data_IF_352563001290
#
_entry.id   IF_352563001290
#
_cell.length_a   1.000
_cell.length_b   1.000
_cell.length_c   1.000
_cell.angle_alpha   90.00
_cell.angle_beta   90.00
_cell.angle_gamma   90.00
#
_symmetry.space_group_name_H-M   'P 1'
#
loop_
_entity.id
_entity.type
_entity.pdbx_description
1 polymer ?
#
# COMPACT_ATOMS: atom_id res chain seq x y z
N UNK A 1 -2.38 -18.74 -37.72
CA UNK A 1 -1.87 -19.71 -36.78
C UNK A 1 -2.15 -19.19 -35.70
N UNK A 2 -2.98 -19.93 -34.89
CA UNK A 2 -4.27 -18.97 -34.14
C UNK A 2 -4.92 -18.62 -34.80
N UNK A 3 -6.40 -18.56 -34.46
CA UNK A 3 -7.20 -17.88 -34.89
C UNK A 3 -6.82 -16.00 -34.11
N UNK A 4 -6.20 -15.27 -35.23
CA UNK A 4 -5.71 -13.87 -34.67
C UNK A 4 -6.69 -13.29 -33.46
N UNK A 5 -8.02 -13.27 -33.69
CA UNK A 5 -9.06 -13.17 -32.60
C UNK A 5 -8.66 -14.09 -31.06
N UNK A 6 -8.60 -15.28 -31.00
CA UNK A 6 -8.93 -16.26 -29.99
C UNK A 6 -6.97 -15.15 -28.77
N UNK A 7 -6.00 -15.27 -29.72
CA UNK A 7 -4.61 -14.44 -29.55
C UNK A 7 -4.60 -13.49 -28.58
N UNK A 8 -5.48 -12.33 -29.29
CA UNK A 8 -5.65 -11.11 -29.23
C UNK A 8 -6.64 -10.71 -28.03
N UNK A 9 -8.03 -11.96 -27.86
CA UNK A 9 -8.18 -12.19 -26.60
C UNK A 9 -7.19 -12.53 -25.53
N UNK A 10 -6.75 -13.49 -25.62
CA UNK A 10 -5.50 -14.08 -24.48
C UNK A 10 -4.99 -12.76 -23.98
N UNK A 11 -4.16 -12.08 -24.95
CA UNK A 11 -3.27 -10.80 -24.75
C UNK A 11 -4.10 -9.54 -23.54
N UNK A 12 -5.62 -9.34 -24.20
CA UNK A 12 -6.57 -8.64 -23.29
C UNK A 12 -6.72 -9.43 -21.97
N UNK A 13 -7.12 -10.44 -22.25
CA UNK A 13 -7.28 -11.32 -20.45
C UNK A 13 -5.95 -11.16 -19.65
N UNK A 14 -4.70 -11.39 -19.91
CA UNK A 14 -3.43 -10.60 -19.63
C UNK A 14 -3.17 -9.32 -18.91
N UNK A 15 -3.97 -8.46 -20.30
CA UNK A 15 -4.03 -6.92 -19.69
C UNK A 15 -4.53 -6.73 -18.16
N UNK A 16 -6.14 -7.01 -18.08
CA UNK A 16 -7.14 -7.37 -17.31
C UNK A 16 -6.64 -7.83 -16.08
N UNK A 17 -6.17 -8.89 -15.86
CA UNK A 17 -5.97 -9.58 -14.95
C UNK A 17 -4.42 -8.82 -14.46
N UNK A 18 -3.02 -8.88 -14.47
CA UNK A 18 -1.68 -8.39 -14.35
C UNK A 18 -1.92 -7.40 -14.34
N UNK A 19 -2.26 -6.46 -15.58
CA UNK A 19 -2.35 -5.25 -15.53
C UNK A 19 -3.64 -4.34 -15.02
N UNK A 20 -4.52 -5.06 -13.98
CA UNK A 20 -5.31 -4.63 -13.23
C UNK A 20 -6.10 -3.80 -13.88
N UNK A 21 -6.21 -3.46 -15.65
CA UNK A 21 -7.22 -2.84 -16.08
C UNK A 21 -8.85 -3.38 -15.90
N UNK A 22 -9.00 -4.30 -15.34
CA UNK A 22 -10.39 -4.52 -14.78
C UNK A 22 -10.19 -4.95 -13.13
N UNK A 23 -9.82 -4.38 -12.41
CA UNK A 23 -9.25 -4.70 -11.32
C UNK A 23 -10.56 -4.75 -10.21
N UNK A 24 -11.85 -5.05 -10.38
CA UNK A 24 -12.63 -5.09 -9.20
C UNK A 24 -12.65 -6.31 -8.40
N UNK A 25 -12.42 -7.06 -9.47
CA UNK A 25 -12.01 -8.81 -8.60
C UNK A 25 -10.69 -8.57 -7.93
N UNK A 26 -9.68 -7.69 -8.06
CA UNK A 26 -9.03 -7.80 -7.27
C UNK A 26 -9.20 -6.91 -5.42
N UNK A 27 -10.51 -6.34 -5.45
CA UNK A 27 -10.47 -5.25 -4.45
C UNK A 27 -11.49 -6.76 -3.82
N UNK A 28 -12.85 -7.01 -4.37
CA UNK A 28 -13.30 -8.50 -3.77
C UNK A 28 -12.30 -9.32 -3.63
N UNK A 29 -11.33 -10.07 -3.76
CA UNK A 29 -10.33 -11.20 -3.77
C UNK A 29 -9.28 -10.47 -2.31
N UNK A 30 -8.66 -8.92 -2.58
CA UNK A 30 -7.84 -8.89 -1.07
C UNK A 30 -8.93 -8.49 0.12
N UNK A 31 -10.20 -8.37 -0.16
CA UNK A 31 -11.21 -8.37 1.45
C UNK A 31 -11.26 -9.97 1.95
N UNK A 32 -11.67 -10.71 0.92
CA UNK A 32 -11.83 -12.32 1.52
C UNK A 32 -10.73 -12.83 1.77
N UNK A 33 -9.79 -12.38 1.31
CA UNK A 33 -8.26 -12.98 1.50
C UNK A 33 -7.27 -13.00 2.79
N UNK A 34 -8.22 -11.08 3.22
CA UNK A 34 -7.18 -10.72 3.93
C UNK A 34 -6.56 -11.39 5.26
N UNK A 35 -7.74 -12.30 6.22
CA UNK A 35 -7.07 -13.30 6.98
C UNK A 35 -6.21 -14.29 6.36
N UNK A 36 -6.09 -14.72 5.53
CA UNK A 36 -4.87 -15.37 4.98
C UNK A 36 -3.51 -14.55 4.43
N UNK A 37 -3.82 -13.48 3.52
CA UNK A 37 -2.79 -12.46 3.26
C UNK A 37 -1.80 -12.29 3.97
N UNK A 38 -2.48 -12.11 5.08
CA UNK A 38 -1.75 -11.13 6.58
C UNK A 38 -1.05 -11.87 7.33
N UNK A 39 -0.95 -13.37 6.66
CA UNK A 39 -0.09 -14.64 7.72
C UNK A 39 1.27 -14.68 6.50
N UNK A 40 2.37 -15.16 7.69
CA UNK A 40 3.64 -15.25 6.76
C UNK A 40 3.19 -16.33 5.72
N UNK A 41 4.38 -16.12 4.78
CA UNK A 41 4.23 -16.55 3.39
C UNK A 41 4.51 -18.37 3.74
N UNK A 42 5.04 -18.48 4.90
CA UNK A 42 5.01 -20.32 4.95
C UNK A 42 3.78 -20.77 5.63
N UNK A 43 2.86 -20.66 5.98
CA UNK A 43 1.96 -20.31 6.81
C UNK A 43 0.47 -20.16 5.44
N UNK A 44 0.87 -19.73 4.76
CA UNK A 44 -0.43 -19.56 3.64
C UNK A 44 -0.80 -20.58 2.76
N UNK A 45 -2.12 -20.51 2.74
CA UNK A 45 -2.70 -21.89 2.17
C UNK A 45 -3.02 -21.34 0.79
N UNK A 46 -2.56 -21.53 -0.18
CA UNK A 46 -2.83 -21.87 -1.51
C UNK A 46 -3.53 -22.10 -2.18
N UNK A 47 -4.37 -23.26 -1.56
CA UNK A 47 -5.77 -23.84 -2.18
C UNK A 47 -6.44 -23.03 -1.51
N UNK A 48 -7.04 -22.62 -0.24
CA UNK A 48 -7.70 -21.65 0.09
C UNK A 48 -7.76 -19.91 -0.78
N UNK A 49 -6.82 -19.66 -1.36
CA UNK A 49 -6.30 -18.09 -1.94
C UNK A 49 -6.95 -18.79 -3.31
N UNK A 50 -6.49 -19.75 -3.98
CA UNK A 50 -7.53 -20.24 -5.04
C UNK A 50 -8.96 -20.57 -5.15
N UNK A 51 -9.87 -20.90 -4.23
CA UNK A 51 -11.28 -20.73 -3.86
C UNK A 51 -11.89 -19.39 -3.90
N UNK A 52 -10.67 -18.65 -2.64
CA UNK A 52 -11.32 -17.25 -2.55
C UNK A 52 -11.16 -16.45 -4.20
N UNK A 53 -10.17 -16.83 -5.03
CA UNK A 53 -9.68 -16.17 -6.28
C UNK A 53 -11.43 -16.40 -6.84
N UNK A 54 -10.99 -17.71 -7.30
CA UNK A 54 -12.75 -18.41 -8.27
C UNK A 54 -13.94 -17.52 -7.63
N UNK A 55 -14.07 -17.22 -6.84
CA UNK A 55 -14.88 -16.76 -6.12
C UNK A 55 -14.90 -14.97 -6.49
N UNK A 56 -14.02 -14.46 -6.05
CA UNK A 56 -14.17 -13.06 -6.44
C UNK A 56 -14.04 -12.76 -8.03
N UNK A 57 -13.31 -13.80 -8.87
CA UNK A 57 -13.68 -13.64 -9.85
C UNK A 57 -15.12 -13.82 -10.65
N UNK A 58 -16.02 -15.00 -10.09
CA UNK A 58 -17.07 -15.22 -10.32
C UNK A 58 -18.36 -14.07 -9.89
N UNK A 59 -18.12 -13.39 -8.67
CA UNK A 59 -19.04 -12.29 -8.21
C UNK A 59 -18.47 -10.76 -9.11
N UNK A 60 -17.57 -10.71 -9.69
CA UNK A 60 -17.10 -9.47 -10.28
C UNK A 60 -17.00 -9.18 -11.88
N UNK A 61 -16.53 -8.41 -12.45
CA UNK A 61 -17.19 -8.02 -13.64
C UNK A 61 -16.27 -8.68 -14.93
N UNK A 62 -15.03 -9.07 -14.03
CA UNK A 62 -14.31 -10.52 -14.63
C UNK A 62 -14.77 -11.92 -15.09
N UNK A 63 -15.93 -11.82 -14.34
CA UNK A 63 -16.73 -13.65 -14.67
C UNK A 63 -17.21 -13.37 -16.31
N UNK A 64 -17.33 -11.91 -16.95
CA UNK A 64 -17.39 -11.77 -18.44
C UNK A 64 -16.06 -12.67 -19.37
N UNK A 65 -14.79 -12.59 -18.58
CA UNK A 65 -13.94 -13.25 -19.37
C UNK A 65 -13.94 -14.10 -20.11
N UNK A 66 -13.58 -14.60 -21.22
CA UNK A 66 -13.83 -16.21 -21.26
C UNK A 66 -12.81 -17.24 -21.23
N UNK A 67 -11.40 -16.59 -20.89
CA UNK A 67 -9.92 -16.90 -20.52
C UNK A 67 -9.80 -17.61 -18.54
N UNK A 68 -10.83 -16.24 -17.98
CA UNK A 68 -10.84 -16.40 -16.61
C UNK A 68 -9.93 -17.75 -15.99
N UNK A 69 -10.95 -19.03 -16.43
CA UNK A 69 -10.18 -19.96 -15.31
C UNK A 69 -8.88 -20.46 -16.08
N UNK A 70 -8.18 -19.97 -17.12
CA UNK A 70 -6.47 -19.94 -16.98
C UNK A 70 -5.94 -19.34 -15.70
N UNK A 71 -6.26 -18.34 -14.52
CA UNK A 71 -5.58 -17.84 -14.11
C UNK A 71 -5.60 -18.95 -12.53
N UNK A 72 -4.35 -18.92 -11.93
CA UNK A 72 -4.04 -19.56 -11.27
C UNK A 72 -3.28 -18.67 -9.96
N UNK A 73 -3.16 -19.66 -8.53
CA UNK A 73 -2.75 -18.09 -7.35
C UNK A 73 -1.16 -19.30 -7.26
N UNK A 74 -0.18 -18.67 -7.23
CA UNK A 74 1.18 -18.79 -7.05
C UNK A 74 1.65 -17.94 -5.74
N UNK A 75 2.58 -18.43 -5.55
CA UNK A 75 3.17 -17.84 -4.29
C UNK A 75 4.21 -17.91 -4.02
N UNK A 76 5.04 -16.88 -4.32
CA UNK A 76 6.88 -17.08 -4.12
C UNK A 76 7.27 -17.00 -2.78
N UNK A 77 8.58 -17.79 -2.31
CA UNK A 77 9.61 -17.84 -1.52
C UNK A 77 10.55 -16.64 -1.28
N UNK A 78 10.06 -15.49 -2.12
CA UNK A 78 11.22 -14.50 -2.17
C UNK A 78 10.53 -13.08 -2.77
N UNK A 79 10.73 -11.58 -2.33
CA UNK A 79 10.16 -10.67 -2.30
C UNK A 79 10.25 -10.24 -3.79
N UNK A 80 9.65 -8.95 -4.31
CA UNK A 80 9.65 -8.17 -5.90
C UNK A 80 11.26 -8.03 -5.88
N UNK A 81 12.20 -7.43 -5.24
CA UNK A 81 13.50 -7.32 -5.16
C UNK A 81 13.91 -8.22 -5.87
N UNK A 82 14.08 -9.07 -5.27
CA UNK A 82 14.97 -10.70 -5.36
C UNK A 82 14.04 -11.06 -6.81
N UNK A 83 12.99 -11.35 -6.98
CA UNK A 83 12.60 -11.71 -8.01
C UNK A 83 13.14 -10.77 -9.23
N UNK A 84 12.95 -9.45 -9.26
CA UNK A 84 14.20 -8.57 -10.49
C UNK A 84 14.68 -8.83 -10.58
N UNK A 85 16.06 -8.87 -9.78
CA UNK A 85 17.55 -9.45 -9.87
C UNK A 85 17.68 -10.89 -9.51
N UNK A 86 16.83 -11.89 -10.02
CA UNK A 86 16.98 -13.18 -10.48
C UNK A 86 16.72 -13.13 -11.58
N UNK A 87 15.61 -12.20 -12.10
CA UNK A 87 15.30 -12.06 -13.92
C UNK A 87 16.20 -11.06 -14.82
N UNK A 88 16.73 -10.58 -13.90
CA UNK A 88 17.90 -9.26 -15.04
C UNK A 88 19.24 -10.41 -15.03
N UNK A 89 19.71 -11.24 -13.61
CA UNK A 89 21.04 -11.91 -13.44
C UNK A 89 20.60 -12.99 -14.53
N UNK A 90 19.51 -13.41 -14.56
CA UNK A 90 19.25 -14.72 -15.94
C UNK A 90 19.63 -14.54 -17.08
N UNK A 91 19.55 -13.13 -17.72
CA UNK A 91 19.82 -12.70 -18.57
C UNK A 91 21.76 -12.15 -19.10
N UNK A 92 21.84 -12.29 -18.14
CA UNK A 92 23.14 -11.96 -18.08
C UNK A 92 24.68 -13.73 -18.16
N UNK A 93 25.05 -13.86 -19.33
CA UNK A 93 25.63 -15.05 -19.72
C UNK A 93 26.47 -15.56 -18.31
N UNK A 94 26.92 -14.77 -17.50
CA UNK A 94 27.91 -15.25 -16.26
C UNK A 94 27.51 -16.04 -15.39
N UNK A 95 27.78 -17.42 -15.64
CA UNK A 95 27.93 -18.32 -14.41
C UNK A 95 26.43 -18.84 -13.89
N UNK A 96 26.23 -20.06 -14.08
CA UNK A 96 24.98 -20.70 -13.70
C UNK A 96 24.99 -21.20 -12.10
N UNK A 97 26.19 -21.53 -11.47
CA UNK A 97 26.09 -21.68 -10.40
C UNK A 97 26.70 -21.09 -9.13
N UNK A 98 25.62 -21.37 -7.88
CA UNK A 98 25.67 -20.25 -6.92
C UNK A 98 25.23 -19.21 -6.64
N UNK A 99 23.53 -18.72 -7.07
CA UNK A 99 23.15 -18.23 -5.24
C UNK A 99 21.66 -18.87 -5.66
N UNK A 100 21.40 -19.47 -4.34
CA UNK A 100 19.76 -20.01 -4.39
C UNK A 100 19.33 -18.54 -3.91
N UNK A 101 17.73 -18.52 -4.38
CA UNK A 101 17.43 -17.62 -4.34
C UNK A 101 17.19 -17.47 -3.21
N UNK A 102 17.33 -15.78 -2.48
CA UNK A 102 17.18 -15.21 -1.16
C UNK A 102 16.09 -15.60 -0.67
N UNK A 103 16.07 -16.63 -0.23
CA UNK A 103 14.89 -16.77 0.78
C UNK A 103 14.40 -15.99 2.11
N UNK A 104 13.65 -15.08 1.68
CA UNK A 104 13.08 -14.03 2.32
C UNK A 104 11.90 -14.35 3.57
N UNK A 105 12.51 -15.43 4.93
CA UNK A 105 11.41 -15.98 5.87
C UNK A 105 10.48 -15.33 6.21
N UNK A 106 10.55 -13.77 6.17
CA UNK A 106 9.69 -12.95 6.81
C UNK A 106 8.35 -12.45 6.06
N UNK A 107 8.04 -12.64 4.57
CA UNK A 107 7.22 -12.23 4.24
C UNK A 107 5.89 -12.31 4.24
N UNK A 108 5.41 -11.27 3.79
CA UNK A 108 3.68 -11.66 4.32
C UNK A 108 3.13 -11.94 3.02
N UNK A 109 1.83 -13.20 3.48
CA UNK A 109 1.35 -13.01 2.09
C UNK A 109 1.47 -12.27 0.78
N UNK A 110 0.62 -10.88 1.18
CA UNK A 110 0.58 -10.02 0.43
C UNK A 110 1.97 -9.75 -0.55
N UNK A 111 2.85 -9.81 0.28
CA UNK A 111 4.45 -9.81 -0.84
C UNK A 111 4.34 -11.10 -1.55
N UNK A 112 4.33 -12.09 -0.94
CA UNK A 112 4.23 -13.49 -1.62
C UNK A 112 3.34 -13.70 -2.79
N UNK A 113 2.38 -13.44 -3.00
CA UNK A 113 1.21 -13.65 -3.33
C UNK A 113 1.14 -13.09 -4.96
N UNK A 114 0.80 -13.94 -5.97
CA UNK A 114 1.13 -13.83 -7.41
C UNK A 114 0.37 -14.36 -7.89
N UNK A 115 -0.60 -13.79 -9.24
CA UNK A 115 -1.51 -14.73 -10.59
C UNK A 115 -0.02 -15.43 -11.14
N UNK A 116 -0.47 -16.43 -11.62
CA UNK A 116 -0.24 -17.52 -12.68
C UNK A 116 -1.08 -17.68 -14.25
N UNK A 117 -0.46 -17.26 -15.15
CA UNK A 117 -1.93 -17.68 -16.69
C UNK A 117 -1.30 -19.20 -17.25
N UNK A 118 -2.14 -20.16 -17.17
CA UNK A 118 -1.57 -21.16 -18.07
C UNK A 118 -2.63 -21.27 -19.69
N UNK A 119 -1.88 -21.29 -20.37
CA UNK A 119 -2.35 -21.36 -21.50
C UNK A 119 -1.69 -22.87 -21.96
N UNK A 120 -2.28 -23.20 -23.25
CA UNK A 120 -1.68 -24.47 -23.93
C UNK A 120 -1.02 -24.06 -25.04
N UNK A 121 -0.32 -25.19 -25.98
CA UNK A 121 -0.23 -24.76 -27.21
C UNK A 121 -1.09 -24.49 -27.83
N UNK A 122 -0.87 -23.37 -28.91
CA UNK A 122 0.03 -23.01 -29.60
C UNK A 122 0.29 -21.47 -29.01
N UNK A 123 -0.28 -21.09 -28.07
CA UNK A 123 -0.53 -19.86 -27.57
C UNK A 123 0.68 -19.50 -26.32
N UNK A 124 0.84 -20.48 -25.96
CA UNK A 124 2.80 -20.39 -24.85
C UNK A 124 3.78 -20.33 -25.82
N UNK A 125 3.45 -20.36 -26.60
CA UNK A 125 4.75 -20.02 -27.51
C UNK A 125 4.87 -18.24 -27.74
N UNK A 126 4.01 -17.25 -27.51
CA UNK A 126 4.08 -15.80 -27.04
C UNK A 126 3.58 -15.57 -25.79
N UNK A 127 2.66 -16.29 -25.33
CA UNK A 127 2.68 -15.98 -23.51
C UNK A 127 3.93 -17.14 -22.94
N UNK A 128 4.85 -17.25 -22.87
CA UNK A 128 6.57 -17.85 -22.59
C UNK A 128 6.38 -17.68 -21.53
N UNK A 129 7.74 -18.27 -20.47
CA UNK A 129 7.77 -18.26 -19.17
C UNK A 129 8.68 -16.58 -18.69
N UNK A 130 9.29 -15.99 -20.06
CA UNK A 130 10.10 -14.78 -19.69
C UNK A 130 8.97 -13.49 -20.04
N UNK A 131 8.30 -13.62 -20.39
CA UNK A 131 6.91 -12.78 -20.82
C UNK A 131 6.16 -12.57 -20.00
N UNK A 132 5.99 -14.05 -19.19
CA UNK A 132 5.19 -13.75 -17.80
C UNK A 132 5.50 -13.71 -16.44
N UNK A 133 6.77 -14.01 -16.60
CA UNK A 133 7.42 -13.43 -15.38
C UNK A 133 7.58 -12.01 -15.27
N UNK A 134 7.77 -10.84 -16.46
CA UNK A 134 7.93 -9.65 -16.51
C UNK A 134 6.18 -9.67 -15.71
N UNK A 135 5.01 -9.79 -16.84
CA UNK A 135 3.77 -9.41 -15.74
C UNK A 135 3.79 -9.90 -14.49
N UNK A 136 3.63 -11.03 -13.92
CA UNK A 136 3.68 -11.19 -12.58
C UNK A 136 5.07 -10.06 -11.95
N UNK A 137 5.80 -9.75 -12.04
CA UNK A 137 6.56 -8.48 -11.64
C UNK A 137 5.88 -7.08 -11.77
N UNK A 138 5.42 -6.88 -12.81
CA UNK A 138 4.01 -5.84 -12.89
C UNK A 138 2.85 -5.92 -12.08
N UNK A 139 2.50 -7.20 -11.76
CA UNK A 139 0.81 -7.76 -11.02
C UNK A 139 1.70 -7.21 -9.74
N UNK A 140 2.80 -7.89 -9.22
CA UNK A 140 2.96 -7.63 -7.78
C UNK A 140 3.35 -6.19 -7.55
N UNK A 141 3.56 -5.78 -8.44
CA UNK A 141 3.86 -3.86 -8.14
C UNK A 141 2.78 -3.14 -7.66
N UNK A 142 1.79 -3.43 -8.32
CA UNK A 142 0.50 -2.77 -8.55
C UNK A 142 -0.19 -3.43 -7.55
N UNK A 143 -0.39 -4.59 -7.08
CA UNK A 143 -1.26 -5.28 -6.34
C UNK A 143 -0.74 -4.44 -4.51
N UNK A 144 0.42 -4.47 -4.50
CA UNK A 144 1.14 -4.08 -3.48
C UNK A 144 1.00 -2.59 -3.37
N UNK A 145 0.59 -1.70 -4.17
CA UNK A 145 0.75 0.05 -4.19
C UNK A 145 -1.14 -0.34 -3.99
N UNK A 146 -1.77 -0.72 -4.62
CA UNK A 146 -3.21 -1.53 -4.24
C UNK A 146 -4.03 -1.64 -2.91
N UNK A 147 -2.79 -2.43 -2.28
CA UNK A 147 -2.60 -2.51 -0.88
C UNK A 147 -2.81 -1.86 -0.25
N UNK A 148 -1.63 -0.99 0.02
CA UNK A 148 -1.37 0.17 0.55
C UNK A 148 -2.70 1.39 0.25
N UNK A 149 -2.85 1.53 -0.55
CA UNK A 149 -4.15 2.74 -1.08
C UNK A 149 -5.17 2.35 -0.03
N UNK A 150 -5.37 1.01 -0.24
CA UNK A 150 -7.13 0.82 0.55
C UNK A 150 -7.01 0.24 2.22
N UNK A 151 -5.47 0.14 2.87
CA UNK A 151 -5.26 0.54 3.93
C UNK A 151 -5.20 1.92 4.73
N UNK A 152 -4.81 2.79 3.75
CA UNK A 152 -4.70 4.26 4.20
C UNK A 152 -6.22 4.57 3.99
N UNK A 153 -6.91 4.56 2.83
CA UNK A 153 -8.94 4.67 2.72
C UNK A 153 -9.26 4.22 3.96
N UNK A 154 -9.16 3.34 4.67
CA UNK A 154 -9.93 2.82 5.97
C UNK A 154 -9.61 3.68 6.87
N UNK A 155 -8.55 4.54 7.13
CA UNK A 155 -8.22 5.37 8.24
C UNK A 155 -9.48 6.89 8.48
N UNK A 156 -10.18 6.84 7.31
CA UNK A 156 -11.39 7.66 7.14
C UNK A 156 -12.01 8.15 8.58
N UNK A 157 -12.18 6.41 9.53
CA UNK A 157 -12.65 6.94 11.12
C UNK A 157 -11.83 8.16 11.49
N UNK A 158 -10.75 8.51 11.57
CA UNK A 158 -9.87 9.52 11.97
C UNK A 158 -10.45 10.45 11.89
N UNK A 159 -10.66 11.25 10.83
CA UNK A 159 -11.69 12.63 10.63
C UNK A 159 -13.01 12.56 11.07
N UNK A 160 -13.76 11.62 11.54
CA UNK A 160 -15.06 11.22 12.20
C UNK A 160 -14.90 11.19 13.68
N UNK A 161 -13.56 10.58 13.94
CA UNK A 161 -13.35 10.69 15.81
C UNK A 161 -13.16 12.37 15.90
N UNK A 162 -12.04 13.13 14.68
CA UNK A 162 -11.75 14.51 14.93
C UNK A 162 -13.04 15.22 15.27
N UNK A 163 -14.43 15.00 15.06
CA UNK A 163 -15.09 15.90 14.92
C UNK A 163 -16.02 15.46 16.03
N UNK A 164 -15.35 14.60 17.14
CA UNK A 164 -15.88 13.66 17.92
C UNK A 164 -15.64 14.37 19.60
N UNK A 165 -14.07 14.85 19.71
CA UNK A 165 -13.30 14.77 20.73
C UNK A 165 -13.18 16.30 21.23
N UNK A 166 -12.88 16.48 22.37
CA UNK A 166 -12.47 17.84 22.79
C UNK A 166 -11.01 18.33 21.74
N UNK A 167 -11.10 19.71 21.85
CA UNK A 167 -9.80 20.05 21.53
C UNK A 167 -8.39 19.76 21.29
N UNK A 168 -8.15 19.14 22.22
CA UNK A 168 -6.56 18.71 22.08
C UNK A 168 -6.56 16.99 21.59
N UNK A 169 -7.64 16.61 21.55
CA UNK A 169 -7.17 15.55 20.96
C UNK A 169 -7.97 15.58 19.63
N UNK A 170 -9.01 16.79 19.46
CA UNK A 170 -8.86 16.94 17.94
C UNK A 170 -7.50 17.97 16.96
N UNK A 171 -6.59 18.09 17.79
CA UNK A 171 -5.44 18.33 16.94
C UNK A 171 -4.84 17.51 16.51
N UNK A 172 -4.17 16.32 17.23
CA UNK A 172 -3.86 15.26 17.10
C UNK A 172 -4.26 14.40 16.18
N UNK A 173 -5.51 14.23 16.12
CA UNK A 173 -6.20 13.35 15.45
C UNK A 173 -6.34 14.08 13.97
N UNK A 174 -6.33 15.64 13.55
CA UNK A 174 -6.39 16.25 12.52
C UNK A 174 -5.11 15.77 11.95
N UNK A 175 -4.44 16.08 12.32
CA UNK A 175 -2.67 15.96 11.87
C UNK A 175 -2.32 14.66 11.60
N UNK A 176 -2.97 13.61 12.21
CA UNK A 176 -2.81 12.04 11.81
C UNK A 176 -3.38 11.93 10.62
N UNK A 177 -5.30 12.47 10.52
CA UNK A 177 -5.98 12.21 9.39
C UNK A 177 -5.36 12.59 8.28
N UNK A 178 -4.50 14.24 8.30
CA UNK A 178 -3.90 15.08 7.31
C UNK A 178 -2.63 14.27 6.86
N UNK A 179 -1.81 14.13 7.40
CA UNK A 179 -0.43 12.82 7.41
C UNK A 179 -1.05 11.51 6.32
N UNK A 180 -2.21 11.01 6.51
CA UNK A 180 -3.10 9.89 6.09
C UNK A 180 -3.31 10.07 4.73
N UNK A 181 -3.71 11.28 4.63
CA UNK A 181 -4.39 12.05 3.34
C UNK A 181 -2.88 12.25 2.14
N UNK A 182 -2.12 12.68 3.05
CA UNK A 182 -0.99 12.80 2.07
C UNK A 182 0.04 11.36 1.78
N UNK A 183 0.04 10.99 2.39
CA UNK A 183 0.30 9.12 2.09
C UNK A 183 -0.37 8.65 1.10
N UNK A 184 -1.89 8.74 1.18
CA UNK A 184 -3.30 8.18 0.27
C UNK A 184 -3.01 9.16 -1.20
N UNK A 185 -2.43 10.50 -1.49
CA UNK A 185 -2.55 10.94 -2.55
C UNK A 185 -1.17 10.89 -2.95
N UNK A 186 -0.19 10.20 -2.36
CA UNK A 186 1.49 10.12 -2.74
C UNK A 186 1.06 8.52 -3.60
N UNK A 187 0.37 7.38 -2.95
CA UNK A 187 0.38 6.07 -3.74
C UNK A 187 -0.76 6.07 -4.87
N UNK A 188 -1.94 7.22 -4.68
CA UNK A 188 -2.94 7.09 -6.11
C UNK A 188 -2.09 7.92 -6.92
N UNK A 189 -1.46 9.09 -7.17
CA UNK A 189 -0.55 9.57 -8.24
C UNK A 189 0.55 8.95 -8.54
N UNK A 190 1.10 7.78 -7.81
CA UNK A 190 2.35 6.56 -8.37
C UNK A 190 0.81 5.83 -8.81
N UNK A 191 0.03 5.64 -8.92
CA UNK A 191 -1.35 4.32 -9.36
C UNK A 191 -0.91 4.61 -10.77
N UNK A 192 -2.16 6.03 -10.48
CA UNK A 192 -2.08 6.62 -12.04
C UNK A 192 -1.47 6.75 -13.03
N UNK A 193 0.24 7.55 -12.48
CA UNK A 193 1.44 7.50 -13.79
C UNK A 193 1.47 6.03 -13.41
N UNK A 194 1.62 4.57 -13.03
CA UNK A 194 2.19 3.67 -13.65
C UNK A 194 1.08 2.87 -14.79
N UNK A 195 -0.39 3.01 -14.35
CA UNK A 195 -1.56 2.42 -15.03
C UNK A 195 -1.98 3.74 -16.29
N UNK A 196 -1.72 5.07 -16.00
CA UNK A 196 -2.53 5.91 -16.98
C UNK A 196 -1.17 6.16 -17.95
N UNK A 197 -0.38 6.82 -17.64
CA UNK A 197 0.91 7.54 -18.55
C UNK A 197 1.94 6.28 -18.93
N UNK A 198 1.90 5.30 -18.17
CA UNK A 198 2.97 4.28 -19.13
C UNK A 198 2.44 3.26 -19.22
N UNK A 199 1.22 2.48 -18.66
CA UNK A 199 1.10 1.30 -19.03
C UNK A 199 0.09 1.21 -20.05
N UNK A 200 -0.99 2.13 -20.07
CA UNK A 200 -1.92 2.81 -21.33
C UNK A 200 -1.48 2.75 -22.19
N UNK A 201 -0.56 3.77 -22.33
CA UNK A 201 -0.06 4.53 -24.09
C UNK A 201 1.15 2.96 -24.24
N UNK A 202 1.59 2.31 -23.40
CA UNK A 202 2.41 1.23 -23.74
C UNK A 202 1.59 0.71 -24.84
N UNK A 203 0.56 -0.22 -23.72
CA UNK A 203 -0.48 -0.97 -24.75
C UNK A 203 -1.09 -0.84 -25.79
N UNK A 204 -1.39 0.55 -25.80
CA UNK A 204 -2.20 0.77 -27.12
C UNK A 204 -0.98 0.86 -28.21
N UNK A 205 0.26 1.59 -28.04
CA UNK A 205 1.10 1.41 -28.85
C UNK A 205 1.78 0.12 -29.67
N UNK A 206 1.95 -1.53 -28.65
CA UNK A 206 2.03 -2.29 -28.35
C UNK A 206 0.47 -3.03 -29.64
N UNK A 207 -0.64 -2.59 -29.44
CA UNK A 207 -1.91 -3.62 -29.84
C UNK A 207 -1.92 -3.29 -30.81
N UNK A 208 -2.14 -2.01 -31.47
CA UNK A 208 -1.67 -1.39 -33.10
C UNK A 208 -0.33 -1.94 -33.98
N UNK A 209 0.38 -1.99 -33.08
CA UNK A 209 1.64 -3.15 -33.90
C UNK A 209 1.23 -4.50 -34.05
N UNK A 210 0.21 -5.31 -32.91
CA UNK A 210 -0.10 -6.62 -33.22
C UNK A 210 -0.87 -6.76 -34.32
N UNK A 211 -1.63 -5.63 -34.87
CA UNK A 211 -2.39 -5.57 -35.92
C UNK A 211 -1.73 -5.45 -37.37
N UNK A 212 -0.42 -5.21 -37.07
CA UNK A 212 0.19 -4.68 -38.19
C UNK A 212 1.57 -5.80 -38.55
N UNK A 213 2.03 -6.66 -37.70
CA UNK A 213 2.96 -7.45 -37.14
C UNK A 213 2.36 -9.11 -38.67
N UNK A 214 3.44 -9.13 -39.72
CA UNK A 214 3.14 -10.29 -40.16
C UNK A 214 3.71 -11.47 -39.85
N UNK A 215 5.06 -11.73 -39.11
CA UNK A 215 5.76 -12.04 -38.35
C UNK A 215 6.03 -12.86 -36.86
N UNK A 216 5.74 -14.11 -36.16
CA UNK A 216 5.91 -14.20 -35.33
C UNK A 216 7.12 -13.71 -34.39
N UNK A 217 7.88 -13.80 -34.85
CA UNK A 217 9.34 -12.99 -34.31
C UNK A 217 9.21 -11.44 -33.89
N UNK A 218 8.85 -11.10 -34.99
CA UNK A 218 8.65 -9.56 -34.33
C UNK A 218 7.07 -9.08 -33.44
N UNK A 219 6.14 -10.06 -33.40
CA UNK A 219 4.99 -10.01 -32.47
C UNK A 219 6.07 -10.00 -31.09
N UNK A 220 7.15 -11.58 -30.89
CA UNK A 220 7.86 -12.00 -29.73
C UNK A 220 9.04 -10.55 -29.52
N UNK A 221 8.53 -9.81 -30.27
CA UNK A 221 9.64 -8.47 -30.05
C UNK A 221 8.98 -7.30 -29.28
N UNK A 222 8.20 -6.97 -30.15
CA UNK A 222 7.44 -6.52 -30.05
C UNK A 222 6.13 -6.06 -28.68
N UNK A 223 6.07 -7.47 -27.93
CA UNK A 223 5.58 -8.03 -26.79
C UNK A 223 6.50 -7.42 -25.97
N UNK A 224 7.68 -8.14 -26.05
CA UNK A 224 9.05 -8.25 -24.97
C UNK A 224 9.34 -6.67 -24.64
N UNK A 225 9.34 -6.12 -25.79
CA UNK A 225 9.50 -4.30 -25.95
C UNK A 225 8.27 -3.56 -25.34
N UNK A 226 7.41 -3.76 -25.25
CA UNK A 226 6.06 -3.16 -24.43
C UNK A 226 6.21 -3.45 -22.75
N UNK A 227 6.61 -5.15 -22.26
CA UNK A 227 7.14 -5.10 -20.98
C UNK A 227 8.23 -4.12 -20.61
N UNK A 228 9.51 -4.53 -21.57
CA UNK A 228 10.11 -3.43 -21.18
C UNK A 228 10.52 -1.98 -20.58
N UNK A 229 9.35 -1.09 -21.93
CA UNK A 229 8.82 0.25 -21.51
C UNK A 229 7.84 -0.05 -20.12
N UNK A 230 7.33 -1.10 -20.20
CA UNK A 230 6.70 -0.84 -18.41
C UNK A 230 7.44 -1.15 -17.38
N UNK A 231 8.23 -1.70 -17.32
CA UNK A 231 9.05 -2.31 -16.21
C UNK A 231 9.88 -1.30 -16.00
N UNK A 232 10.58 -0.67 -16.98
CA UNK A 232 11.65 0.55 -16.53
C UNK A 232 10.93 1.88 -16.29
N UNK A 233 9.59 2.37 -17.24
CA UNK A 233 9.06 3.56 -17.10
C UNK A 233 8.72 3.17 -15.31
N UNK A 234 7.56 2.04 -14.70
CA UNK A 234 7.26 1.87 -13.65
C UNK A 234 8.27 1.82 -12.28
N UNK A 235 9.61 2.24 -12.91
CA UNK A 235 10.52 2.46 -12.01
C UNK A 235 11.03 0.83 -11.46
N UNK A 236 10.87 -0.38 -11.94
CA UNK A 236 11.49 -1.69 -11.49
C UNK A 236 12.60 -2.05 -12.01
N UNK A 237 13.27 -1.29 -13.01
CA UNK A 237 14.49 -1.99 -13.53
C UNK A 237 15.32 -0.86 -12.54
N UNK A 238 15.38 0.54 -11.94
CA UNK A 238 16.22 1.11 -10.84
C UNK A 238 15.81 0.15 -9.44
N UNK A 239 17.07 -0.45 -8.99
CA UNK A 239 16.95 -1.09 -7.69
C UNK A 239 16.28 0.03 -6.45
N UNK A 240 17.43 1.34 -6.36
CA UNK A 240 17.14 2.19 -5.88
C UNK A 240 16.10 3.17 -5.50
N UNK A 241 15.24 3.43 -6.70
CA UNK A 241 13.92 4.19 -6.71
C UNK A 241 12.95 2.90 -6.64
N UNK A 242 13.14 1.89 -6.64
CA UNK A 242 12.14 0.55 -6.10
C UNK A 242 12.35 0.49 -4.46
N UNK A 243 13.73 0.58 -4.03
CA UNK A 243 13.64 0.21 -2.93
C UNK A 243 13.04 1.76 -2.13
N UNK A 244 13.08 2.82 -2.42
CA UNK A 244 12.64 4.28 -2.19
C UNK A 244 11.29 4.30 -1.75
N UNK A 245 10.77 3.59 -3.16
CA UNK A 245 8.87 3.20 -3.30
C UNK A 245 8.77 2.13 -2.10
N UNK A 246 9.56 1.20 -2.02
CA UNK A 246 9.16 0.22 -1.14
C UNK A 246 8.93 0.54 0.60
N UNK A 247 10.29 1.36 0.79
CA UNK A 247 10.31 1.93 1.99
C UNK A 247 9.35 3.05 2.17
N UNK A 248 8.70 3.73 1.54
CA UNK A 248 7.72 4.84 1.38
C UNK A 248 6.28 3.81 1.99
N UNK A 249 6.03 3.05 0.82
CA UNK A 249 4.74 1.94 1.02
C UNK A 249 4.73 1.35 2.22
N UNK A 250 5.77 0.48 3.05
CA UNK A 250 6.32 -0.15 3.96
C UNK A 250 5.64 1.42 5.52
N UNK A 251 6.44 2.35 5.68
CA UNK A 251 6.21 3.45 6.26
C UNK A 251 4.44 3.94 6.22
N UNK A 252 3.89 3.90 4.90
CA UNK A 252 2.26 3.92 5.00
C UNK A 252 1.41 2.74 5.54
N UNK A 253 2.08 1.57 5.08
CA UNK A 253 1.10 0.15 5.89
C UNK A 253 1.42 0.72 7.63
N UNK A 254 2.72 0.78 8.08
CA UNK A 254 2.90 0.80 9.52
C UNK A 254 1.97 1.84 10.17
N UNK A 255 2.07 2.98 9.45
CA UNK A 255 0.83 4.28 10.11
C UNK A 255 -0.42 3.72 9.68
N UNK A 256 -0.79 3.30 8.61
CA UNK A 256 -2.32 2.48 8.98
C UNK A 256 -2.78 1.89 9.77
N UNK A 257 -1.89 0.68 10.36
CA UNK A 257 -2.05 -0.55 11.03
C UNK A 257 -1.82 0.74 12.62
N UNK A 258 -1.09 1.15 12.89
CA UNK A 258 -0.86 2.19 14.31
C UNK A 258 -1.97 2.85 14.55
N UNK A 259 -2.96 3.88 13.15
CA UNK A 259 -3.71 4.42 13.06
C UNK A 259 -5.35 3.10 13.82
N UNK A 260 -4.96 2.49 12.98
CA UNK A 260 -6.03 0.88 12.98
C UNK A 260 -6.34 0.42 14.72
N UNK A 261 -5.17 0.26 14.88
CA UNK A 261 -5.40 -0.68 16.36
C UNK A 261 -5.52 0.82 17.42
N UNK A 262 -4.84 2.19 17.15
CA UNK A 262 -5.66 3.45 18.16
C UNK A 262 -6.88 3.53 18.19
N UNK A 263 -7.83 3.13 16.57
CA UNK A 263 -9.13 3.67 16.48
C UNK A 263 -9.60 2.56 17.44
N UNK A 264 -9.17 0.95 17.15
CA UNK A 264 -9.82 0.24 17.94
C UNK A 264 -9.69 0.28 19.78
N UNK A 265 -8.69 0.64 20.31
CA UNK A 265 -8.51 1.11 21.78
C UNK A 265 -9.30 1.89 21.72
N UNK A 266 -9.79 3.16 20.99
CA UNK A 266 -10.53 3.99 21.62
C UNK A 266 -12.27 4.14 21.24
N UNK A 267 -12.63 2.80 20.10
CA UNK A 267 -14.05 2.88 19.85
C UNK A 267 -14.34 1.34 20.37
N UNK A 268 -13.26 0.30 20.61
CA UNK A 268 -13.42 -0.89 20.49
C UNK A 268 -14.11 -1.77 19.64
N UNK A 269 -13.87 -0.91 18.51
CA UNK A 269 -14.84 -1.66 17.02
C UNK A 269 -13.22 -1.45 15.52
N UNK A 270 -13.12 -3.03 15.57
CA UNK A 270 -12.22 -3.35 14.28
C UNK A 270 -12.66 -3.43 13.12
N UNK A 271 -12.15 -2.06 12.62
CA UNK A 271 -12.19 -1.38 11.40
C UNK A 271 -11.85 -2.78 9.97
N UNK A 272 -10.73 -3.73 10.69
CA UNK A 272 -10.51 -4.87 9.69
C UNK A 272 -11.81 -5.96 8.90
N UNK A 273 -12.70 -5.45 9.47
CA UNK A 273 -13.95 -6.46 9.08
C UNK A 273 -15.04 -5.03 8.27
N UNK A 274 -14.91 -5.51 7.14
CA UNK A 274 -16.01 -4.62 6.23
C UNK A 274 -17.73 -4.04 6.50
N UNK A 275 -17.99 -5.50 7.68
CA UNK A 275 -19.28 -5.13 8.10
C UNK A 275 -19.99 -5.03 9.27
N UNK A 276 -18.98 -3.74 10.60
CA UNK A 276 -19.62 -3.46 11.62
C UNK A 276 -19.36 -1.92 11.55
N UNK A 277 -19.86 -1.33 10.38
CA UNK A 277 -19.87 0.13 10.47
C UNK A 277 -20.58 0.77 10.97
N UNK A 278 -21.93 0.13 11.01
CA UNK A 278 -23.52 0.69 12.09
C UNK A 278 -23.11 0.10 13.37
N UNK A 279 -22.38 -0.70 13.66
CA UNK A 279 -22.21 -0.81 15.17
C UNK A 279 -21.76 -0.13 16.18
N UNK A 280 -20.70 0.57 15.05
CA UNK A 280 -19.64 1.58 15.74
C UNK A 280 -20.88 3.22 15.98
N UNK A 281 -21.82 3.29 15.50
CA UNK A 281 -22.88 4.34 15.51
C UNK A 281 -23.64 4.46 16.88
N UNK A 282 -23.43 3.19 17.20
CA UNK A 282 -24.83 2.86 18.37
C UNK A 282 -23.83 2.85 19.57
N UNK A 283 -22.67 2.00 19.67
CA UNK A 283 -21.75 2.51 20.76
C UNK A 283 -21.19 3.97 20.95
N UNK A 284 -20.57 4.75 19.99
CA UNK A 284 -20.53 6.23 20.26
C UNK A 284 -22.07 6.91 20.79
N UNK A 285 -22.99 6.45 20.08
CA UNK A 285 -24.06 7.47 20.79
C UNK A 285 -24.39 7.36 22.08
N UNK A 286 -24.03 6.03 22.54
CA UNK A 286 -24.19 5.47 24.21
C UNK A 286 -23.42 5.86 24.92
N UNK A 287 -22.49 6.41 24.66
CA UNK A 287 -21.48 6.82 25.50
C UNK A 287 -21.20 8.41 26.16
N UNK A 288 -21.86 9.06 24.72
CA UNK A 288 -22.06 10.20 24.92
C UNK A 288 -22.93 11.07 25.46
N UNK A 289 -23.98 10.15 26.33
CA UNK A 289 -24.92 11.06 27.00
C UNK A 289 -24.40 10.71 29.06
N UNK A 290 -23.68 10.31 28.89
CA UNK A 290 -23.00 9.98 30.26
C UNK A 290 -21.96 10.74 30.42
N UNK A 291 -22.73 12.24 30.62
CA UNK A 291 -21.28 12.81 31.18
C UNK A 291 -22.73 13.66 32.77
N UNK A 292 -22.11 13.13 33.71
CA UNK A 292 -23.37 13.55 34.95
C UNK A 292 -22.58 14.89 35.16
N UNK A 293 -23.78 15.72 36.03
CA UNK A 293 -23.84 16.82 36.30
C UNK A 293 -23.15 16.35 37.87
N UNK A 294 -22.52 17.64 38.45
CA UNK A 294 -21.83 17.81 40.15
C UNK A 294 -23.24 17.77 40.82
N UNK A 295 -23.40 17.15 42.05
CA UNK A 295 -24.17 17.52 43.00
C UNK A 295 -23.04 16.89 44.35
N UNK A 296 -23.35 17.87 45.24
CA UNK A 296 -22.55 18.35 46.49
C UNK A 296 -22.74 16.82 47.47
N UNK A 297 -21.85 17.12 48.86
CA UNK A 297 -21.78 16.44 49.94
C UNK A 297 -21.47 14.93 50.09
N UNK A 298 -19.99 14.89 50.95
CA UNK A 298 -19.95 14.04 51.92
C UNK A 298 -20.53 13.27 52.65
N UNK A 299 -19.71 12.00 53.90
CA UNK A 299 -18.94 11.25 53.72
C UNK A 299 -19.14 9.66 54.15
N UNK A 300 -17.95 8.62 53.48
CA UNK A 300 -17.48 7.37 54.42
C UNK A 300 -18.31 6.67 54.89
N UNK A 301 -18.46 5.57 55.61
CA UNK A 301 -17.33 4.30 54.55
C UNK A 301 -17.11 2.82 54.77
N UNK A 302 -16.15 2.13 54.67
CA UNK A 302 -15.94 0.39 54.38
C UNK A 302 -16.91 0.07 53.62
N UNK A 303 -15.52 -1.14 52.72
CA UNK A 303 -14.94 -2.48 53.12
C UNK A 303 -13.95 -3.15 52.35
N UNK A 304 -12.88 -3.29 53.12
CA UNK A 304 -11.66 -3.64 52.37
C UNK A 304 -12.01 -5.42 52.08
N UNK A 305 -10.70 -6.05 51.23
CA UNK A 305 -9.90 -6.97 51.10
C UNK A 305 -9.39 -7.21 49.38
N UNK A 306 -8.07 -7.50 49.17
CA UNK A 306 -6.97 -8.17 50.07
C UNK A 306 -6.25 -8.70 49.71
N UNK A 307 -5.21 -8.29 48.66
CA UNK A 307 -3.63 -9.46 48.65
C UNK A 307 -3.66 -10.20 47.32
N UNK A 308 -2.35 -10.41 46.71
CA UNK A 308 -1.42 -10.31 46.98
C UNK A 308 0.12 -9.98 46.23
N UNK A 309 0.78 -9.78 46.11
CA UNK A 309 2.10 -9.73 44.75
C UNK A 309 2.70 -11.44 45.08
N UNK A 310 3.59 -11.89 43.72
CA UNK A 310 4.15 -12.61 43.76
C UNK A 310 5.38 -12.69 42.13
N UNK A 311 6.64 -11.91 42.44
CA UNK A 311 7.58 -11.90 41.79
C UNK A 311 8.20 -13.51 41.70
N UNK A 312 8.72 -13.65 40.75
CA UNK A 312 10.03 -14.16 40.34
C UNK A 312 10.57 -14.31 38.84
N UNK A 313 11.65 -13.38 39.64
CA UNK A 313 13.22 -13.49 39.04
C UNK A 313 13.74 -14.82 38.20
N UNK A 314 13.75 -14.78 36.25
CA UNK A 314 15.31 -15.04 35.90
C UNK A 314 15.57 -14.50 35.02
N UNK A 315 16.67 -14.17 34.61
CA UNK A 315 17.80 -13.86 33.89
C UNK A 315 18.44 -14.85 32.91
N UNK A 316 18.67 -15.24 31.50
CA UNK A 316 19.88 -15.46 31.10
C UNK A 316 20.55 -14.31 30.27
N UNK A 317 21.63 -14.97 29.63
CA UNK A 317 22.80 -13.96 29.10
C UNK A 317 22.69 -13.92 27.26
N UNK A 318 23.55 -12.72 27.11
CA UNK A 318 23.44 -12.93 25.19
C UNK A 318 23.88 -13.65 25.01
N UNK A 319 24.33 -14.12 23.77
CA UNK A 319 25.28 -13.52 23.05
C UNK A 319 24.79 -12.82 21.48
N UNK A 320 25.94 -11.80 21.01
CA UNK A 320 25.48 -10.77 20.19
C UNK A 320 25.73 -11.58 18.95
N UNK A 321 24.33 -11.52 17.85
CA UNK A 321 24.63 -10.89 16.71
C UNK A 321 23.31 -10.31 15.76
N UNK A 322 23.88 -8.91 15.03
CA UNK A 322 22.48 -8.02 14.78
C UNK A 322 22.13 -8.11 13.46
N UNK A 323 20.57 -8.30 13.83
CA UNK A 323 19.94 -8.90 12.73
C UNK A 323 18.33 -8.11 13.03
N UNK A 324 17.92 -7.48 11.88
CA UNK A 324 16.42 -6.24 11.88
C UNK A 324 15.23 -6.64 12.71
N UNK A 325 15.23 -8.14 13.03
CA UNK A 325 13.83 -8.19 14.76
C UNK A 325 14.25 -7.52 15.62
N UNK A 326 14.75 -6.13 15.45
CA UNK A 326 15.04 -5.46 16.86
C UNK A 326 13.61 -4.25 16.93
N UNK A 327 12.86 -4.62 15.41
CA UNK A 327 11.81 -3.20 15.69
C UNK A 327 10.48 -3.59 15.51
N UNK A 328 10.08 -5.10 15.79
CA UNK A 328 8.70 -5.75 15.78
C UNK A 328 7.92 -6.40 17.26
N UNK A 329 8.96 -6.32 18.35
CA UNK A 329 8.61 -7.11 19.50
C UNK A 329 8.99 -6.21 20.69
N UNK A 330 8.87 -5.51 21.09
CA UNK A 330 8.75 -4.83 22.12
C UNK A 330 7.72 -3.44 22.50
N UNK A 331 6.35 -4.12 22.37
CA UNK A 331 5.24 -3.30 22.65
C UNK A 331 4.66 -3.88 23.25
N UNK A 332 4.64 -4.68 24.72
CA UNK A 332 4.56 -5.02 26.09
C UNK A 332 3.59 -4.07 26.54
N UNK A 333 1.97 -4.44 26.50
CA UNK A 333 1.21 -4.63 27.02
C UNK A 333 0.63 -3.65 28.64
N UNK A 334 2.02 -3.46 29.44
CA UNK A 334 1.73 -2.73 30.48
C UNK A 334 2.23 -1.31 31.43
N UNK A 335 2.24 -0.32 30.56
CA UNK A 335 2.49 0.63 30.61
C UNK A 335 1.14 2.29 30.31
N UNK A 336 -0.06 1.48 30.26
CA UNK A 336 -1.17 2.61 30.04
C UNK A 336 -2.22 3.02 31.14
N UNK A 337 -1.10 3.78 31.76
CA UNK A 337 -1.30 4.29 33.22
C UNK A 337 -1.34 5.68 32.80
N UNK A 338 -2.27 5.89 33.91
CA UNK A 338 -3.83 7.24 33.46
C UNK A 338 -2.51 8.56 33.35
N UNK A 339 -2.69 9.49 32.47
CA UNK A 339 -2.24 10.78 32.10
C UNK A 339 -0.73 10.73 31.39
N UNK A 340 -0.80 10.90 29.69
CA UNK A 340 0.47 10.97 29.34
C UNK A 340 -0.18 10.91 27.97
N UNK A 341 -1.10 10.25 27.64
CA UNK A 341 -1.14 9.85 25.88
C UNK A 341 -1.30 10.71 25.41
N UNK A 342 -1.71 11.79 24.99
CA UNK A 342 -2.15 12.81 23.84
C UNK A 342 -0.38 13.63 23.43
N UNK A 343 0.40 14.09 24.26
CA UNK A 343 1.72 14.34 23.75
C UNK A 343 2.47 13.43 23.44
N UNK A 344 2.47 12.38 24.17
CA UNK A 344 3.02 10.95 23.26
C UNK A 344 2.86 10.59 21.94
N UNK A 345 1.46 10.50 21.55
CA UNK A 345 0.57 10.42 20.51
C UNK A 345 1.09 11.33 19.47
N UNK A 346 1.22 13.03 19.95
CA UNK A 346 1.73 13.72 18.87
C UNK A 346 2.81 13.58 18.48
N UNK A 347 3.85 13.49 19.28
CA UNK A 347 5.33 12.93 19.01
C UNK A 347 5.48 11.60 17.78
N UNK A 348 4.72 10.69 18.29
CA UNK A 348 4.78 9.43 17.84
C UNK A 348 4.27 10.50 15.68
N UNK A 349 3.02 10.80 15.52
CA UNK A 349 2.56 11.05 14.42
C UNK A 349 3.89 12.49 13.45
N UNK A 350 3.86 13.06 14.54
CA UNK A 350 5.02 14.13 13.76
C UNK A 350 6.34 13.09 13.34
N UNK A 351 6.84 12.53 14.16
CA UNK A 351 7.78 11.51 13.46
C UNK A 351 7.19 10.75 12.40
N UNK A 352 6.15 10.13 11.88
CA UNK A 352 6.18 9.48 11.19
C UNK A 352 5.76 10.53 9.64
N UNK A 353 5.24 11.72 10.13
CA UNK A 353 5.13 12.80 8.89
C UNK A 353 7.15 13.32 8.63
N UNK A 354 7.75 13.51 9.42
CA UNK A 354 9.20 14.08 9.17
C UNK A 354 9.49 12.81 8.71
N UNK A 355 9.68 11.40 9.12
CA UNK A 355 10.46 10.63 8.08
C UNK A 355 9.53 10.16 6.95
N UNK A 356 8.69 10.25 6.50
CA UNK A 356 7.63 10.28 4.83
C UNK A 356 7.89 11.61 4.37
N UNK A 357 8.56 12.32 4.74
CA UNK A 357 8.84 14.00 4.04
C UNK A 357 10.01 13.84 3.49
N UNK A 358 10.92 13.12 4.54
CA UNK A 358 12.48 13.11 4.02
C UNK A 358 12.94 11.85 3.06
N UNK A 359 11.63 11.03 3.05
CA UNK A 359 11.22 9.76 2.19
C UNK A 359 11.28 10.16 0.69
N UNK A 360 10.14 11.20 0.59
CA UNK A 360 9.44 11.37 -0.50
C UNK A 360 10.60 12.51 -1.01
N UNK A 361 11.21 13.33 -0.44
CA UNK A 361 11.79 14.11 -1.27
C UNK A 361 13.48 13.42 -1.47
N UNK A 362 14.05 12.89 -1.07
CA UNK A 362 14.75 11.74 -1.29
C UNK A 362 14.36 11.06 -2.74
N UNK A 363 13.37 10.48 -2.88
CA UNK A 363 12.68 9.93 -3.98
C UNK A 363 12.44 10.78 -4.90
N UNK A 364 11.74 11.98 -4.71
CA UNK A 364 11.90 13.11 -5.92
C UNK A 364 13.44 13.57 -6.57
N UNK A 365 14.23 13.85 -5.52
CA UNK A 365 15.58 14.11 -6.28
C UNK A 365 16.30 13.07 -7.10
N UNK A 366 15.99 12.12 -6.64
CA UNK A 366 16.45 10.89 -7.52
C UNK A 366 15.28 10.64 -8.64
N UNK A 367 14.50 10.47 -8.82
CA UNK A 367 13.45 10.77 -10.15
C UNK A 367 13.92 12.09 -10.70
N UNK A 368 14.20 13.28 -10.21
CA UNK A 368 14.75 14.43 -11.13
C UNK A 368 16.06 13.90 -11.84
N UNK A 369 16.73 13.41 -10.78
CA UNK A 369 18.45 12.89 -11.78
C UNK A 369 18.05 11.62 -12.64
N UNK A 370 17.26 10.97 -12.74
CA UNK A 370 17.12 9.96 -13.58
C UNK A 370 16.26 10.07 -14.41
N UNK A 371 15.03 10.99 -14.61
CA UNK A 371 13.92 11.99 -15.76
C UNK A 371 15.17 12.75 -16.22
N UNK A 372 16.34 13.51 -16.07
CA UNK A 372 17.03 14.06 -17.27
C UNK A 372 17.05 13.97 -18.53
N UNK A 373 16.47 12.17 -18.90
CA UNK A 373 16.37 11.63 -20.55
C UNK A 373 14.75 11.69 -20.59
N UNK A 374 13.76 11.52 -19.49
CA UNK A 374 12.58 10.58 -19.71
C UNK A 374 11.37 11.96 -19.28
N UNK A 375 10.57 12.49 -20.15
CA UNK A 375 9.67 13.39 -20.03
C UNK A 375 8.31 13.17 -19.15
N UNK A 376 8.13 11.92 -19.21
CA UNK A 376 7.12 11.19 -18.50
C UNK A 376 7.09 11.35 -16.97
N UNK A 377 8.54 11.01 -16.23
CA UNK A 377 8.84 10.93 -15.16
C UNK A 377 8.88 12.36 -14.77
N UNK A 378 8.99 13.57 -15.06
CA UNK A 378 8.85 14.65 -14.89
C UNK A 378 7.57 15.04 -14.22
N UNK A 379 5.92 14.59 -15.50
CA UNK A 379 5.06 15.06 -15.03
C UNK A 379 4.52 14.24 -13.78
N UNK A 380 5.32 12.70 -13.20
CA UNK A 380 4.87 12.16 -11.72
C UNK A 380 5.56 13.21 -10.22
N UNK A 381 6.70 13.71 -11.15
CA UNK A 381 7.27 14.52 -9.84
C UNK A 381 6.33 15.68 -9.96
N UNK A 382 6.45 16.52 -11.05
CA UNK A 382 5.05 17.60 -10.76
C UNK A 382 3.66 17.47 -9.99
N UNK A 383 3.94 16.05 -10.19
CA UNK A 383 2.20 15.94 -9.43
C UNK A 383 2.46 15.29 -8.12
N UNK A 384 3.35 15.09 -7.55
CA UNK A 384 4.06 14.67 -6.20
C UNK A 384 4.51 15.65 -5.57
N UNK A 385 4.86 16.50 -5.85
CA UNK A 385 5.45 17.97 -5.62
C UNK A 385 4.45 19.40 -5.90
N UNK A 386 3.19 18.92 -5.45
CA UNK A 386 2.10 20.05 -5.89
C UNK A 386 2.62 21.23 -5.20
N UNK A 387 2.76 22.54 -5.31
CA UNK A 387 2.95 23.68 -4.86
C UNK A 387 4.09 24.07 -4.46
N UNK A 388 5.29 23.30 -5.03
CA UNK A 388 6.23 22.94 -4.58
C UNK A 388 6.98 22.67 -2.74
N UNK A 389 5.50 22.12 -2.77
CA UNK A 389 5.73 21.59 -1.21
C UNK A 389 6.75 20.60 -0.46
N UNK A 390 7.49 19.82 -1.32
CA UNK A 390 8.91 19.12 -0.84
C UNK A 390 9.82 19.56 -1.84
N UNK A 391 10.27 21.08 -2.61
CA UNK A 391 11.12 21.62 -2.69
C UNK A 391 11.53 22.81 -1.82
N UNK A 392 10.27 23.21 -1.17
CA UNK A 392 10.25 24.29 -0.62
C UNK A 392 10.43 23.49 1.10
N UNK A 393 10.00 22.41 1.57
CA UNK A 393 10.79 21.51 2.59
C UNK A 393 11.95 21.03 2.62
N UNK A 394 12.70 20.86 1.02
CA UNK A 394 13.96 20.53 1.36
C UNK A 394 14.72 21.48 1.62
N UNK A 395 14.45 22.69 1.16
CA UNK A 395 15.28 24.14 1.44
C UNK A 395 14.73 24.73 2.93
N UNK A 396 14.01 24.59 3.14
CA UNK A 396 13.60 24.42 4.51
C UNK A 396 14.50 23.65 5.58
N UNK A 397 14.80 23.12 5.36
CA UNK A 397 15.52 21.74 5.99
C UNK A 397 17.36 22.08 5.93
N UNK A 398 17.78 22.87 4.60
CA UNK A 398 18.94 23.38 4.87
C UNK A 398 19.20 24.67 5.47
N UNK A 399 18.08 25.50 5.82
CA UNK A 399 18.07 26.58 6.53
C UNK A 399 17.70 26.44 8.12
N UNK A 400 17.06 25.62 8.79
CA UNK A 400 16.57 25.51 9.84
C UNK A 400 17.23 24.49 10.55
N UNK A 401 18.57 24.89 11.32
CA UNK A 401 19.10 25.22 12.42
C UNK A 401 18.25 25.98 13.57
N UNK A 402 17.01 26.11 13.77
CA UNK A 402 16.47 26.67 14.28
C UNK A 402 14.76 26.25 14.68
N UNK A 403 14.63 26.54 16.01
CA UNK A 403 13.42 25.16 16.48
C UNK A 403 11.80 25.87 16.39
N UNK A 404 11.39 26.58 15.39
CA UNK A 404 10.07 27.21 15.86
C UNK A 404 9.30 27.50 14.45
N UNK A 405 9.46 27.10 13.36
CA UNK A 405 8.80 27.25 12.20
C UNK A 405 7.83 26.21 11.65
N UNK A 406 8.02 24.73 12.02
CA UNK A 406 7.45 23.42 11.80
C UNK A 406 5.91 23.87 12.12
N UNK A 407 5.38 24.43 13.59
CA UNK A 407 3.53 24.33 13.84
C UNK A 407 3.29 25.79 12.94
N UNK A 408 3.75 26.47 12.17
CA UNK A 408 3.17 27.87 11.78
C UNK A 408 3.01 27.02 10.11
N UNK A 409 3.81 26.58 9.19
CA UNK A 409 3.45 25.99 8.07
C UNK A 409 2.75 24.90 8.26
N UNK A 410 2.47 24.23 9.06
CA UNK A 410 1.23 23.07 9.27
C UNK A 410 -0.42 24.25 9.05
N UNK A 411 -0.26 25.65 10.09
CA UNK A 411 -1.46 26.27 10.08
C UNK A 411 -1.76 26.84 8.57
N UNK A 412 -0.71 27.07 8.35
CA UNK A 412 -1.17 28.04 6.91
C UNK A 412 -1.40 27.05 5.94
N UNK A 413 -1.18 25.74 5.75
CA UNK A 413 -1.30 24.86 4.84
C UNK A 413 -2.93 24.00 4.78
N UNK A 414 -3.13 24.24 5.99
CA UNK A 414 -4.52 23.49 6.20
C UNK A 414 -5.73 24.38 5.37
N UNK A 415 -5.60 25.85 5.38
CA UNK A 415 -6.28 26.66 4.83
C UNK A 415 -6.39 26.31 2.90
N UNK A 416 -5.12 26.28 2.52
CA UNK A 416 -5.27 25.98 0.97
C UNK A 416 -5.63 24.94 0.61
N UNK A 417 -5.41 23.36 1.97
CA UNK A 417 -5.72 22.00 1.54
C UNK A 417 -7.29 22.08 1.94
N UNK A 418 -8.01 22.56 2.54
CA UNK A 418 -8.83 22.50 2.70
C UNK A 418 -9.73 23.27 1.84
N UNK A 419 -9.17 24.06 0.69
CA UNK A 419 -9.84 24.90 -0.48
C UNK A 419 -9.45 23.72 -1.63
N UNK A 420 -9.00 23.04 -1.90
CA UNK A 420 -8.40 21.81 -2.54
C UNK A 420 -9.94 20.20 -2.52
N UNK A 421 -10.32 20.76 -1.09
CA UNK A 421 -11.06 19.53 -1.07
C UNK A 421 -12.64 19.89 -1.19
N UNK A 422 -12.83 21.54 -1.06
CA UNK A 422 -13.79 22.49 -1.40
C UNK A 422 -14.29 22.25 -3.08
N UNK A 423 -13.11 22.43 -4.37
CA UNK A 423 -13.28 22.13 -5.34
C UNK A 423 -13.63 20.46 -5.98
N UNK A 424 -13.59 20.22 -5.32
CA UNK A 424 -13.62 18.68 -5.68
C UNK A 424 -14.86 17.85 -4.99
N UNK A 425 -15.71 18.64 -4.15
CA UNK A 425 -16.90 18.20 -3.69
C UNK A 425 -17.89 18.94 -4.16
N UNK A 426 -17.64 19.96 -5.39
CA UNK A 426 -19.24 20.58 -5.88
C UNK A 426 -19.68 20.35 -7.53
N UNK A 427 -19.03 18.48 -7.88
CA UNK A 427 -19.28 18.34 -8.92
C UNK A 427 -20.40 16.86 -8.53
N UNK A 428 -21.18 16.32 -7.82
CA UNK A 428 -22.15 15.36 -7.40
C UNK A 428 -23.12 15.79 -6.83
N UNK A 429 -23.90 17.22 -7.92
CA UNK A 429 -25.25 17.45 -7.50
C UNK A 429 -25.79 17.64 -8.84
N UNK A 430 -26.17 16.96 -9.33
CA UNK A 430 -27.08 16.96 -10.52
C UNK A 430 -27.93 15.72 -10.98
N UNK A 431 -29.08 15.56 -10.21
CA UNK A 431 -30.44 15.24 -10.37
C UNK A 431 -30.79 14.27 -11.00
N UNK A 432 -31.05 13.25 -9.79
CA UNK A 432 -32.79 12.53 -10.28
C UNK A 432 -33.48 13.45 -10.88
N UNK A 433 -33.98 12.97 -12.03
CA UNK A 433 -35.35 12.60 -12.32
C UNK A 433 -35.09 11.37 -13.19
#
# INVERSE_FOLDING_TARGET
MLQQKDLKEHLKSVKRFFLLDQGDFIVHFMDAAAGELRKNSEVVSQLRLSSLLELALRTSTANADPFKDNLMVVIFQFDLISQILLVLRAGSEDEPNNVLPIEDKNLSGFEAFCLDYRVGWPIDLVLNRQVMDRYQMLFRHLLYCKHVERLLCNSWILGKLARKCDNLMTTWFTTAFLLTQRMLTFIQHFQYYMSVEIIEPAWHNFFKRVDQVSNLDLLLDSHLHFLEVCMDDCLLASPDLLSLVGKISVACVTFANFIQHLAFSTTGVDLSSSGESEQCIIYLSRHSSVVDKPLLHDPTPSSTLGLTINDVKYAPLEPATCSIESMITKITIEEFGRTGLSNDMTKTVANFDANFNRMLVELLEKIKQYAKHQSKLLSLVSRLDFNDFYTQFANSEHSLNSHCDQVKILHENQINYNSFLQTNSVSDDEDYI
#
